data_IF_773067677085
#
_entry.id   IF_773067677085
#
_cell.length_a   1.000
_cell.length_b   1.000
_cell.length_c   1.000
_cell.angle_alpha   90.00
_cell.angle_beta   90.00
_cell.angle_gamma   90.00
#
_symmetry.space_group_name_H-M   'P 1'
#
loop_
_entity.id
_entity.type
_entity.pdbx_description
1 polymer ?
#
# COMPACT_ATOMS: atom_id res chain seq x y z
N UNK A 1 14.07 -10.60 -25.67
CA UNK A 1 14.99 -10.09 -24.80
C UNK A 1 14.40 -9.84 -23.51
N UNK A 2 14.48 -9.91 -22.35
CA UNK A 2 13.98 -9.80 -20.59
C UNK A 2 13.67 -7.94 -21.05
N UNK A 3 12.50 -7.63 -20.58
CA UNK A 3 12.47 -5.83 -20.74
C UNK A 3 13.37 -5.26 -18.97
N UNK A 4 13.10 -4.19 -18.65
CA UNK A 4 13.75 -3.78 -17.98
C UNK A 4 12.25 -3.84 -16.98
N UNK A 5 11.42 -3.81 -16.53
CA UNK A 5 10.04 -3.75 -15.65
C UNK A 5 9.75 -5.29 -15.14
N UNK A 6 9.41 -5.17 -13.75
CA UNK A 6 9.72 -6.64 -13.19
C UNK A 6 7.98 -6.19 -12.11
N UNK A 7 7.06 -6.95 -12.13
CA UNK A 7 5.65 -6.70 -11.42
C UNK A 7 5.88 -7.91 -10.72
N UNK A 8 6.46 -8.05 -9.18
CA UNK A 8 6.61 -9.61 -8.73
C UNK A 8 5.79 -9.15 -7.29
N UNK A 9 5.38 -10.39 -6.78
CA UNK A 9 5.30 -10.67 -5.31
C UNK A 9 6.56 -10.68 -4.51
N UNK A 10 6.94 -10.37 -3.33
CA UNK A 10 7.62 -10.80 -2.68
C UNK A 10 6.59 -11.04 -1.10
N UNK A 11 7.95 -11.48 -0.36
CA UNK A 11 7.65 -11.67 0.84
C UNK A 11 8.21 -11.64 2.28
N UNK A 12 8.58 -10.05 1.95
CA UNK A 12 9.42 -9.10 3.19
C UNK A 12 8.41 -9.52 4.40
N UNK A 13 9.59 -9.68 5.55
CA UNK A 13 8.89 -10.01 7.18
C UNK A 13 7.92 -11.06 6.68
N UNK A 14 7.09 -11.88 5.84
CA UNK A 14 6.19 -12.73 5.77
C UNK A 14 5.18 -12.19 5.96
N UNK A 15 5.15 -10.77 5.30
CA UNK A 15 3.91 -10.42 4.19
C UNK A 15 4.08 -10.26 3.05
N UNK A 16 3.12 -10.78 2.16
CA UNK A 16 3.06 -10.79 0.90
C UNK A 16 3.11 -9.26 0.52
N UNK A 17 3.63 -9.14 -0.35
CA UNK A 17 3.48 -7.40 -1.07
C UNK A 17 3.77 -7.26 -2.34
N UNK A 18 2.80 -6.59 -3.33
CA UNK A 18 3.45 -6.82 -4.69
C UNK A 18 4.42 -5.32 -4.95
N UNK A 19 5.58 -5.81 -5.65
CA UNK A 19 6.61 -4.42 -6.20
C UNK A 19 6.38 -4.27 -7.75
N UNK A 20 6.46 -2.95 -8.07
CA UNK A 20 7.07 -2.82 -9.27
C UNK A 20 8.55 -2.22 -9.34
N UNK A 21 9.21 -2.99 -10.12
CA UNK A 21 10.91 -2.80 -10.04
C UNK A 21 11.13 -2.34 -11.26
N UNK A 22 12.10 -1.33 -11.99
CA UNK A 22 12.90 -0.81 -12.72
C UNK A 22 14.54 -1.34 -12.62
N UNK A 23 14.86 -2.25 -13.69
CA UNK A 23 16.29 -2.80 -13.70
C UNK A 23 16.94 -3.77 -12.58
N UNK A 24 15.70 -4.55 -11.78
CA UNK A 24 15.93 -5.17 -10.72
C UNK A 24 16.62 -4.40 -9.43
N UNK A 25 16.79 -3.20 -9.39
CA UNK A 25 17.38 -2.24 -8.60
C UNK A 25 16.49 -1.36 -8.03
N UNK A 26 15.82 -0.38 -8.80
CA UNK A 26 14.61 0.59 -8.10
C UNK A 26 13.44 0.22 -8.29
N UNK A 27 12.95 0.19 -7.18
CA UNK A 27 11.07 0.25 -6.54
C UNK A 27 10.75 1.58 -6.97
N UNK A 28 9.83 1.43 -7.97
CA UNK A 28 8.93 2.59 -8.20
C UNK A 28 7.68 2.38 -7.81
N UNK A 29 6.79 1.53 -7.69
CA UNK A 29 5.40 1.11 -6.52
C UNK A 29 5.52 0.31 -5.94
N UNK A 30 4.58 0.41 -4.80
CA UNK A 30 4.99 -0.66 -4.17
C UNK A 30 3.07 -0.89 -3.68
N UNK A 31 2.43 -2.29 -4.01
CA UNK A 31 0.97 -2.50 -3.79
C UNK A 31 0.50 -2.59 -2.31
N UNK A 32 1.17 -2.34 -1.86
CA UNK A 32 0.63 -2.89 -0.30
C UNK A 32 0.57 -4.17 -0.12
N UNK A 33 -0.01 -4.96 1.61
CA UNK A 33 -0.39 -5.94 2.03
C UNK A 33 -1.66 -6.17 1.26
N UNK A 34 -2.25 -7.43 1.05
CA UNK A 34 -3.72 -7.49 0.88
C UNK A 34 -4.47 -7.46 2.53
N UNK A 35 -5.40 -6.47 2.48
CA UNK A 35 -6.55 -6.73 3.49
C UNK A 35 -7.83 -7.65 3.44
N UNK A 36 -7.70 -8.54 2.74
CA UNK A 36 -8.89 -9.78 2.88
C UNK A 36 -9.73 -9.17 1.86
N UNK A 37 -9.66 -7.64 0.71
CA UNK A 37 -10.73 -7.68 0.15
C UNK A 37 -9.67 -7.07 -1.02
N UNK A 38 -8.62 -6.53 -0.70
CA UNK A 38 -8.05 -5.89 -1.70
C UNK A 38 -6.47 -5.36 -1.36
N UNK A 39 -5.60 -5.22 -2.65
CA UNK A 39 -3.71 -4.87 -2.15
C UNK A 39 -4.14 -3.16 -1.48
N UNK A 40 -3.64 -3.11 -0.34
CA UNK A 40 -4.12 -1.44 0.15
C UNK A 40 -3.90 0.13 -0.84
N UNK A 41 -2.71 -0.72 -1.56
CA UNK A 41 -2.20 -0.13 -2.75
C UNK A 41 -3.21 0.65 -4.02
N UNK A 42 -4.00 -0.60 -3.98
CA UNK A 42 -5.03 -0.89 -5.43
C UNK A 42 -6.61 -0.74 -5.05
N UNK A 43 -7.32 0.14 -4.25
CA UNK A 43 -8.32 0.23 -3.80
C UNK A 43 -9.61 0.33 -4.70
N UNK A 44 -9.41 0.61 -6.45
CA UNK A 44 -10.20 0.37 -7.61
C UNK A 44 -10.68 -0.97 -7.53
N UNK A 45 -9.97 -1.93 -6.91
CA UNK A 45 -10.41 -3.46 -7.19
C UNK A 45 -11.51 -3.76 -6.81
N UNK A 46 -12.36 -3.00 -5.62
CA UNK A 46 -13.41 -3.07 -5.24
C UNK A 46 -14.38 -2.86 -6.35
N UNK A 47 -14.13 -2.13 -7.09
CA UNK A 47 -15.02 -1.32 -8.39
C UNK A 47 -14.51 -1.84 -9.53
N UNK A 48 -13.83 -3.23 -9.83
CA UNK A 48 -14.28 -4.32 -10.64
C UNK A 48 -15.08 -5.17 -10.83
N UNK A 49 -16.34 -4.78 -11.38
CA UNK A 49 -17.76 -5.55 -11.91
C UNK A 49 -17.76 -6.75 -12.16
N UNK A 50 -16.48 -6.52 -13.39
CA UNK A 50 -16.29 -8.10 -14.38
C UNK A 50 -14.96 -8.77 -14.12
N UNK A 51 -14.32 -8.98 -12.76
CA UNK A 51 -13.50 -9.17 -11.96
C UNK A 51 -13.87 -10.15 -10.95
N UNK A 52 -13.52 -11.76 -10.66
CA UNK A 52 -13.46 -12.07 -9.48
C UNK A 52 -12.26 -13.01 -9.01
N UNK A 53 -11.62 -12.60 -8.47
CA UNK A 53 -10.42 -11.85 -7.44
C UNK A 53 -10.37 -12.41 -6.51
N UNK A 54 -8.98 -13.55 -6.10
CA UNK A 54 -8.77 -13.97 -4.91
C UNK A 54 -7.25 -13.84 -4.79
N UNK A 55 -6.77 -13.70 -3.00
CA UNK A 55 -5.41 -14.01 -2.84
C UNK A 55 -5.40 -15.39 -2.01
N UNK A 56 -4.79 -16.22 -2.56
CA UNK A 56 -4.21 -17.52 -1.96
C UNK A 56 -3.07 -17.40 -0.74
N UNK A 57 -2.89 -17.48 0.28
CA UNK A 57 -1.74 -17.61 1.08
C UNK A 57 -1.92 -18.79 1.89
N UNK A 58 -1.36 -20.04 1.57
CA UNK A 58 -1.46 -21.11 2.33
C UNK A 58 0.63 -21.27 2.11
N UNK A 59 -0.07 -22.74 2.45
CA UNK A 59 1.75 -23.22 2.54
C UNK A 59 1.66 -23.87 1.01
N UNK A 60 1.39 -24.42 0.38
CA UNK A 60 1.32 -24.72 -1.19
C UNK A 60 1.77 -23.39 -1.94
N UNK A 61 0.90 -22.40 -1.98
CA UNK A 61 1.36 -21.06 -2.87
C UNK A 61 0.83 -19.57 -2.16
N UNK A 62 1.51 -18.77 -2.56
CA UNK A 62 1.32 -17.25 -2.11
C UNK A 62 1.16 -16.85 -3.27
N UNK A 63 -0.22 -16.59 -4.16
CA UNK A 63 -0.64 -16.08 -5.20
C UNK A 63 -2.10 -15.48 -5.34
N UNK A 64 -1.81 -14.32 -6.51
CA UNK A 64 -3.18 -13.73 -6.93
C UNK A 64 -3.63 -14.04 -8.08
N UNK A 65 -5.02 -14.54 -8.06
CA UNK A 65 -5.43 -15.15 -9.34
C UNK A 65 -6.94 -14.19 -9.78
N UNK A 66 -7.40 -13.89 -10.65
CA UNK A 66 -8.54 -13.65 -11.11
C UNK A 66 -8.99 -14.42 -12.06
N UNK A 67 -10.42 -14.56 -12.19
CA UNK A 67 -11.05 -14.85 -13.48
C UNK A 67 -11.99 -13.66 -14.04
N UNK A 68 -12.78 -13.73 -14.81
CA UNK A 68 -13.66 -13.02 -15.68
C UNK A 68 -15.07 -13.48 -15.25
N UNK A 69 -16.05 -12.41 -14.65
CA UNK A 69 -17.64 -13.20 -13.90
C UNK A 69 -18.02 -13.83 -15.57
N UNK A 70 -17.38 -13.20 -16.69
CA UNK A 70 -17.91 -13.73 -18.13
C UNK A 70 -17.15 -14.91 -18.78
N UNK A 71 -17.57 -16.00 -19.30
CA UNK A 71 -16.17 -16.80 -19.66
C UNK A 71 -15.95 -17.02 -20.97
N UNK A 72 -17.14 -16.00 -21.67
CA UNK A 72 -16.87 -16.21 -23.23
C UNK A 72 -15.95 -14.95 -23.24
N UNK A 73 -15.71 -14.53 -22.20
CA UNK A 73 -14.49 -13.35 -22.88
C UNK A 73 -13.10 -13.46 -22.19
N UNK A 74 -12.60 -12.87 -22.97
CA UNK A 74 -10.96 -12.65 -22.90
C UNK A 74 -10.60 -11.54 -22.32
N UNK A 75 -9.50 -11.67 -21.06
CA UNK A 75 -8.93 -10.90 -20.43
C UNK A 75 -7.12 -10.70 -19.80
N UNK A 76 -5.94 -10.03 -20.49
CA UNK A 76 -4.70 -10.05 -19.71
C UNK A 76 -4.41 -8.65 -18.98
N UNK A 77 -3.92 -9.07 -18.11
CA UNK A 77 -2.55 -8.07 -17.43
C UNK A 77 -1.23 -8.07 -17.80
N UNK A 78 -1.00 -6.81 -18.77
CA UNK A 78 -0.02 -6.73 -19.40
C UNK A 78 1.17 -5.56 -19.17
N UNK A 79 1.84 -5.94 -18.47
CA UNK A 79 3.12 -4.92 -18.21
C UNK A 79 4.18 -4.35 -19.30
N UNK A 80 3.93 -3.20 -19.97
CA UNK A 80 4.48 -2.66 -20.82
C UNK A 80 5.57 -2.10 -20.80
N UNK A 81 6.50 -1.75 -21.79
CA UNK A 81 7.25 -0.95 -21.76
C UNK A 81 7.93 0.20 -21.42
N UNK A 82 6.93 0.63 -20.97
CA UNK A 82 7.13 2.02 -20.71
C UNK A 82 7.11 2.13 -18.75
N UNK A 83 6.55 0.96 -18.34
CA UNK A 83 6.31 0.49 -17.20
C UNK A 83 5.28 1.28 -16.67
N UNK A 84 3.86 0.33 -17.24
CA UNK A 84 3.02 0.35 -16.94
C UNK A 84 2.22 -0.48 -16.81
N UNK A 85 1.40 -1.38 -15.44
CA UNK A 85 0.79 -2.50 -15.52
C UNK A 85 -0.89 -2.06 -15.87
N UNK A 86 -1.30 -2.79 -17.24
CA UNK A 86 -2.45 -2.11 -17.73
C UNK A 86 -3.27 -3.77 -17.98
N UNK A 87 -4.58 -3.63 -17.80
CA UNK A 87 -5.76 -4.60 -18.27
C UNK A 87 -6.27 -4.66 -19.80
N UNK A 88 -5.94 -5.41 -20.73
CA UNK A 88 -6.47 -5.59 -21.78
C UNK A 88 -8.33 -6.52 -21.46
N UNK A 89 -9.10 -6.66 -22.50
CA UNK A 89 -10.07 -7.00 -22.84
C UNK A 89 -9.91 -7.11 -24.44
N UNK A 90 -10.43 -8.32 -24.47
CA UNK A 90 -10.75 -9.39 -26.22
C UNK A 90 -11.82 -8.28 -26.78
N UNK A 91 -12.18 -7.81 -27.99
CA UNK A 91 -13.21 -7.58 -28.81
C UNK A 91 -12.85 -8.31 -30.32
N UNK A 92 -13.89 -8.70 -30.42
CA UNK A 92 -14.09 -9.46 -31.93
C UNK A 92 -14.00 -8.73 -33.57
N UNK A 93 -14.07 -7.45 -33.22
CA UNK A 93 -13.81 -6.40 -34.13
C UNK A 93 -12.71 -5.99 -34.19
N UNK A 94 -11.63 -5.73 -32.83
CA UNK A 94 -10.51 -4.76 -32.79
C UNK A 94 -9.11 -5.34 -32.15
N UNK A 95 -9.77 -6.91 -31.64
CA UNK A 95 -8.43 -7.57 -31.52
C UNK A 95 -8.21 -7.35 -29.66
N UNK A 96 -7.29 -6.76 -29.11
CA UNK A 96 -6.87 -6.77 -28.08
C UNK A 96 -7.90 -5.04 -27.23
N UNK A 97 -8.23 -4.72 -26.92
CA UNK A 97 -8.71 -3.22 -26.43
C UNK A 97 -8.15 -3.03 -24.87
N UNK A 98 -7.59 -1.64 -24.90
CA UNK A 98 -7.05 -1.38 -23.35
C UNK A 98 -8.34 -0.97 -22.38
N UNK A 99 -8.29 -1.27 -21.54
CA UNK A 99 -9.51 -1.99 -20.45
C UNK A 99 -9.24 -0.41 -19.69
N UNK A 100 -8.54 -0.45 -18.94
CA UNK A 100 -7.45 0.51 -17.83
C UNK A 100 -5.80 0.27 -17.62
N UNK A 101 -5.29 1.46 -17.56
CA UNK A 101 -3.99 1.30 -16.81
C UNK A 101 -4.63 1.23 -15.45
N UNK A 102 -3.78 0.14 -14.02
CA UNK A 102 -3.77 0.10 -13.01
C UNK A 102 -2.52 0.45 -12.41
N UNK A 103 -1.14 0.66 -13.23
CA UNK A 103 -0.28 0.99 -11.88
C UNK A 103 0.63 1.25 -12.80
N UNK A 104 1.81 2.57 -12.50
CA UNK A 104 0.96 3.46 -11.40
C UNK A 104 -0.06 4.59 -11.83
N UNK A 105 -0.69 5.20 -11.08
CA UNK A 105 -2.20 5.92 -11.37
C UNK A 105 -1.87 7.17 -11.21
N UNK A 106 -1.22 7.72 -10.19
CA UNK A 106 -0.53 9.11 -9.97
C UNK A 106 0.74 9.28 -9.51
N UNK A 107 1.10 10.35 -8.99
CA UNK A 107 2.27 10.89 -8.53
C UNK A 107 2.82 9.79 -6.74
N UNK A 108 1.63 9.86 -6.18
CA UNK A 108 1.68 9.17 -4.77
C UNK A 108 1.68 7.46 -5.12
N UNK A 109 1.67 7.53 -6.49
CA UNK A 109 1.98 5.68 -6.24
C UNK A 109 3.78 6.11 -6.39
N UNK A 110 4.53 6.87 -6.69
CA UNK A 110 5.64 6.61 -6.06
C UNK A 110 5.97 6.30 -5.18
N UNK A 111 7.37 5.33 -5.22
CA UNK A 111 7.38 4.14 -4.15
C UNK A 111 8.41 5.30 -3.54
N UNK A 112 7.83 5.59 -1.61
CA UNK A 112 8.54 6.44 -0.84
C UNK A 112 8.87 8.07 -1.23
N UNK A 113 7.73 8.51 -2.20
CA UNK A 113 7.35 10.03 -2.72
C UNK A 113 7.76 11.06 -1.33
N UNK A 114 7.17 10.66 -0.73
CA UNK A 114 7.01 11.62 0.74
C UNK A 114 8.15 10.50 1.63
N UNK A 115 9.12 11.59 2.44
CA UNK A 115 9.53 10.76 3.62
C UNK A 115 9.03 10.25 4.62
N UNK A 116 9.95 9.61 5.71
CA UNK A 116 9.31 9.24 6.85
C UNK A 116 8.27 10.21 8.27
N UNK A 117 7.17 9.34 8.21
CA UNK A 117 5.99 9.80 9.14
C UNK A 117 5.40 11.38 8.42
N UNK A 118 5.18 10.94 6.84
CA UNK A 118 4.73 11.43 6.19
C UNK A 118 3.77 10.67 5.07
N UNK A 119 2.47 11.41 4.74
CA UNK A 119 1.73 10.77 3.98
C UNK A 119 1.73 11.44 2.52
N UNK A 120 1.24 10.41 1.49
CA UNK A 120 0.94 11.85 0.10
C UNK A 120 -0.51 12.01 -0.11
N UNK A 121 -1.17 13.03 -0.60
CA UNK A 121 -2.70 13.61 -0.72
C UNK A 121 -2.36 14.47 -1.98
N UNK A 122 -3.02 13.71 -3.10
CA UNK A 122 -3.12 14.40 -4.49
C UNK A 122 -3.81 15.39 -4.08
N UNK A 123 -4.59 15.91 -3.33
CA UNK A 123 -5.53 17.31 -2.83
C UNK A 123 -4.77 17.75 -2.67
N UNK A 124 -3.86 17.75 -2.33
CA UNK A 124 -3.01 19.61 -1.07
C UNK A 124 -1.87 19.74 -2.21
N UNK A 125 -1.60 20.89 -1.57
CA UNK A 125 -0.04 21.57 -2.18
C UNK A 125 0.31 21.91 -0.87
N UNK A 126 1.52 21.66 -0.15
CA UNK A 126 2.27 20.42 -0.95
C UNK A 126 1.70 19.67 -0.95
N UNK A 127 1.80 18.62 -1.88
CA UNK A 127 1.58 16.91 -1.75
C UNK A 127 1.67 16.04 -0.70
N UNK A 128 2.89 15.85 -0.50
CA UNK A 128 3.43 15.99 1.04
C UNK A 128 2.78 16.10 2.66
N UNK A 129 2.08 15.49 3.05
CA UNK A 129 1.64 16.25 4.61
C UNK A 129 2.32 15.39 5.79
N UNK A 130 2.77 15.85 7.09
CA UNK A 130 3.16 15.45 8.17
C UNK A 130 1.89 14.86 8.76
N UNK A 131 2.02 13.79 9.95
CA UNK A 131 0.73 13.16 9.87
C UNK A 131 0.69 13.90 11.31
N UNK A 132 -0.98 14.02 11.61
CA UNK A 132 -0.93 14.82 12.84
C UNK A 132 -0.41 14.34 14.38
N UNK A 133 0.30 15.04 14.69
CA UNK A 133 0.88 15.33 15.78
C UNK A 133 2.88 14.99 15.42
N UNK A 134 3.32 15.49 13.98
CA UNK A 134 4.35 15.33 13.87
C UNK A 134 4.62 16.98 13.05
N UNK A 135 5.33 17.62 12.97
CA UNK A 135 5.81 18.67 12.09
C UNK A 135 7.39 18.68 10.85
N UNK A 136 7.53 18.99 10.09
CA UNK A 136 8.44 19.04 8.86
C UNK A 136 9.89 19.31 10.07
N UNK A 137 10.94 18.24 9.74
CA UNK A 137 11.63 19.02 10.24
C UNK A 137 12.29 20.42 10.04
N UNK A 138 12.52 20.25 8.51
CA UNK A 138 13.02 21.76 7.67
C UNK A 138 11.51 22.52 7.02
N UNK A 139 10.90 23.47 7.46
CA UNK A 139 9.88 24.42 7.10
C UNK A 139 9.99 24.82 6.22
N UNK A 140 11.71 25.91 5.53
CA UNK A 140 11.88 26.10 4.22
C UNK A 140 12.17 24.27 2.98
N UNK A 141 12.48 23.22 3.57
CA UNK A 141 12.45 22.78 2.37
C UNK A 141 11.00 22.07 2.11
N UNK A 142 10.29 22.16 3.41
CA UNK A 142 8.35 21.58 3.29
C UNK A 142 7.95 22.58 2.30
N UNK A 143 7.93 23.71 2.65
CA UNK A 143 7.41 24.65 1.59
C UNK A 143 8.01 24.67 0.64
N UNK A 144 9.15 24.63 0.58
CA UNK A 144 9.22 24.72 -1.23
C UNK A 144 9.32 23.40 -2.01
N UNK A 145 8.03 22.48 -1.39
CA UNK A 145 7.61 21.07 -1.81
C UNK A 145 9.00 19.93 -1.67
N UNK A 146 9.74 20.13 -1.34
CA UNK A 146 10.28 18.99 -1.18
C UNK A 146 10.21 18.06 -0.30
N UNK A 147 9.75 16.55 -0.92
CA UNK A 147 8.73 15.34 -0.77
C UNK A 147 9.25 14.92 0.00
N UNK A 148 11.01 14.58 -0.13
CA UNK A 148 11.74 13.85 0.55
C UNK A 148 12.12 13.94 2.22
N UNK A 149 11.56 15.75 2.80
CA UNK A 149 12.02 15.61 3.92
C UNK A 149 11.07 14.68 4.92
N UNK A 150 11.73 14.98 6.28
CA UNK A 150 11.41 13.82 7.18
C UNK A 150 10.32 14.90 8.07
N UNK A 151 9.56 14.34 8.37
CA UNK A 151 8.60 14.47 9.58
C UNK A 151 8.97 13.97 11.25
N UNK A 152 8.99 14.70 11.73
CA UNK A 152 9.01 14.49 13.34
C UNK A 152 8.27 15.07 14.15
N UNK A 153 8.09 14.24 15.48
CA UNK A 153 7.09 14.16 16.60
C UNK A 153 7.14 15.82 17.35
N UNK A 154 5.93 16.66 17.54
CA UNK A 154 5.97 17.86 18.43
C UNK A 154 6.68 17.16 19.59
N UNK A 155 6.10 16.37 20.10
CA UNK A 155 6.06 15.90 21.69
C UNK A 155 6.53 14.40 21.70
N UNK A 156 7.82 14.52 22.64
CA UNK A 156 8.54 13.04 22.74
C UNK A 156 8.05 12.36 23.43
N UNK A 157 7.56 10.88 22.79
CA UNK A 157 6.68 9.65 23.71
C UNK A 157 7.43 9.30 25.36
N UNK A 158 6.39 9.56 25.96
CA UNK A 158 7.02 8.31 26.94
C UNK A 158 6.70 7.48 27.83
N UNK A 159 6.35 6.01 26.77
CA UNK A 159 6.16 4.82 26.52
C UNK A 159 5.26 4.62 28.34
N UNK A 160 3.86 4.49 27.81
CA UNK A 160 2.48 4.18 28.58
C UNK A 160 2.01 5.21 28.96
N UNK A 161 1.89 6.41 28.99
CA UNK A 161 0.82 7.65 28.71
C UNK A 161 0.84 8.11 27.41
N UNK A 162 1.24 7.29 25.96
CA UNK A 162 1.50 8.08 25.09
C UNK A 162 -0.14 7.47 24.14
N UNK A 163 -0.60 7.95 22.93
CA UNK A 163 -2.17 7.29 22.63
C UNK A 163 -1.90 7.33 21.16
N UNK A 164 -2.73 6.98 20.20
CA UNK A 164 -2.53 6.96 18.99
C UNK A 164 -3.89 7.56 18.26
N UNK A 165 -3.34 8.65 17.12
CA UNK A 165 -4.18 8.82 16.10
C UNK A 165 -4.65 7.98 15.31
N UNK A 166 -6.02 7.68 15.38
CA UNK A 166 -6.67 7.41 14.01
C UNK A 166 -6.24 8.02 12.37
N UNK A 167 -5.67 7.19 11.63
CA UNK A 167 -5.80 7.46 10.23
C UNK A 167 -6.46 6.64 9.36
N UNK A 168 -7.54 7.44 8.01
CA UNK A 168 -8.70 6.91 7.77
C UNK A 168 -8.38 6.96 6.22
N UNK A 169 -8.71 6.26 5.46
CA UNK A 169 -8.44 5.58 3.51
C UNK A 169 -7.24 5.79 4.00
N UNK A 170 -6.09 5.04 4.50
CA UNK A 170 -4.65 5.00 4.01
C UNK A 170 -4.04 3.66 3.50
N UNK A 171 -3.54 4.17 2.36
CA UNK A 171 -2.22 2.88 1.66
C UNK A 171 -1.36 2.35 3.53
N UNK A 172 -1.45 1.24 3.69
CA UNK A 172 -0.61 1.00 5.05
C UNK A 172 0.65 1.00 4.63
N UNK A 173 0.97 1.64 5.80
CA UNK A 173 2.85 2.18 5.17
C UNK A 173 3.49 0.38 4.90
N UNK A 174 4.53 0.75 4.33
CA UNK A 174 5.84 -0.69 4.10
C UNK A 174 5.52 -1.60 4.75
N UNK A 175 6.02 -2.68 4.70
CA UNK A 175 5.75 -3.55 5.90
C UNK A 175 7.10 -4.35 6.39
N UNK A 176 8.14 -4.02 5.67
CA UNK A 176 9.74 -3.94 6.19
C UNK A 176 9.43 -3.94 7.32
N UNK A 177 9.26 -2.87 8.65
CA UNK A 177 9.60 -3.01 9.74
C UNK A 177 8.50 -3.95 10.24
N UNK A 178 7.62 -4.16 9.67
CA UNK A 178 6.13 -4.95 10.60
C UNK A 178 5.88 -5.99 11.19
N UNK A 179 5.32 -6.37 11.70
CA UNK A 179 5.22 -7.86 12.87
C UNK A 179 3.29 -7.84 12.16
N UNK A 180 3.18 -9.30 11.91
CA UNK A 180 1.71 -9.71 11.74
C UNK A 180 1.70 -10.94 12.98
N UNK A 181 0.15 -10.53 13.28
CA UNK A 181 -0.40 -11.58 14.33
C UNK A 181 -1.61 -11.94 13.73
N UNK A 182 -1.95 -12.78 12.90
CA UNK A 182 -3.40 -13.12 12.49
C UNK A 182 -4.51 -13.83 13.75
N UNK A 183 -3.77 -14.13 14.78
CA UNK A 183 -4.22 -14.17 16.00
C UNK A 183 -5.22 -13.73 17.21
N UNK A 184 -4.58 -12.31 16.67
CA UNK A 184 -5.29 -11.32 17.59
C UNK A 184 -6.62 -10.04 16.86
N UNK A 185 -7.13 -9.68 17.75
CA UNK A 185 -7.72 -8.33 17.12
C UNK A 185 -7.57 -7.05 17.84
N UNK A 186 -8.00 -6.19 16.94
CA UNK A 186 -7.32 -4.68 16.75
C UNK A 186 -7.64 -4.13 18.60
N UNK A 187 -8.27 -4.48 19.63
CA UNK A 187 -8.08 -4.05 20.83
C UNK A 187 -6.55 -4.75 21.64
N UNK A 188 -6.60 -6.22 21.13
CA UNK A 188 -5.55 -6.64 21.52
C UNK A 188 -3.76 -5.86 20.92
N UNK A 189 -4.23 -5.78 19.58
CA UNK A 189 -3.27 -5.08 18.77
C UNK A 189 -2.92 -3.72 19.27
N UNK A 190 -3.61 -2.99 19.95
CA UNK A 190 -3.51 -1.86 20.29
C UNK A 190 -2.71 -2.34 21.54
N UNK A 191 -3.18 -3.11 22.24
CA UNK A 191 -2.78 -3.02 24.09
C UNK A 191 -0.96 -3.72 23.54
N UNK A 192 -0.88 -4.52 22.86
CA UNK A 192 0.32 -4.91 22.25
C UNK A 192 1.29 -3.59 21.84
N UNK A 193 1.02 -2.61 20.95
CA UNK A 193 1.72 -2.02 20.38
C UNK A 193 1.73 -0.77 21.37
N UNK A 194 0.85 -0.32 22.56
CA UNK A 194 0.94 0.52 23.77
C UNK A 194 1.71 -0.42 25.10
N UNK A 195 1.96 -1.39 24.57
CA UNK A 195 3.08 -1.68 25.98
C UNK A 195 4.96 -2.06 24.84
N UNK A 196 5.05 -1.90 24.17
CA UNK A 196 6.25 -1.86 22.92
C UNK A 196 6.46 -0.87 22.96
N UNK A 197 7.47 0.22 23.96
CA UNK A 197 8.11 1.31 23.36
C UNK A 197 8.66 1.97 22.25
N UNK A 198 8.83 0.84 21.51
CA UNK A 198 9.44 0.97 19.87
C UNK A 198 8.01 0.50 18.49
N UNK A 199 6.70 0.43 19.28
CA UNK A 199 6.04 0.48 18.52
C UNK A 199 5.80 1.93 17.74
N UNK A 200 5.09 2.09 16.55
CA UNK A 200 4.70 3.46 16.32
C UNK A 200 3.35 3.36 15.53
N UNK A 201 3.05 2.33 15.25
CA UNK A 201 1.52 2.42 14.56
C UNK A 201 1.34 1.06 14.42
N UNK A 202 -0.18 1.00 14.20
CA UNK A 202 -1.02 -0.86 14.03
C UNK A 202 -2.45 -0.08 13.15
N UNK A 203 -2.47 -1.77 12.61
CA UNK A 203 -3.62 -2.10 11.73
C UNK A 203 -3.91 -3.00 11.79
N UNK A 204 -5.33 -3.76 11.66
CA UNK A 204 -5.86 -4.77 11.29
C UNK A 204 -5.05 -5.13 10.30
N UNK A 205 -4.94 -6.88 10.09
CA UNK A 205 -4.30 -7.26 8.74
C UNK A 205 -5.54 -7.66 7.76
N UNK A 206 -6.76 -7.75 8.25
CA UNK A 206 -7.76 -8.39 7.36
C UNK A 206 -9.23 -7.22 7.77
N UNK A 207 -9.47 -6.52 6.97
CA UNK A 207 -10.65 -5.46 7.03
C UNK A 207 -12.04 -6.33 7.21
N UNK A 208 -12.18 -7.76 6.86
CA UNK A 208 -13.31 -8.01 6.68
C UNK A 208 -14.10 -8.24 7.54
N UNK A 209 -15.48 -8.31 7.69
CA UNK A 209 -16.32 -8.75 9.32
C UNK A 209 -16.16 -7.83 10.14
N UNK A 210 -16.26 -6.53 10.21
CA UNK A 210 -15.23 -5.86 10.92
C UNK A 210 -13.73 -5.81 11.91
N UNK A 211 -13.31 -6.30 11.25
CA UNK A 211 -11.16 -6.33 11.30
C UNK A 211 -10.54 -7.55 11.98
N UNK A 212 -9.87 -7.84 11.82
CA UNK A 212 -9.15 -9.30 11.93
C UNK A 212 -7.37 -9.49 11.89
N UNK A 213 -6.79 -9.33 12.71
CA UNK A 213 -5.15 -10.34 13.00
C UNK A 213 -4.46 -8.53 13.01
N UNK A 214 -3.52 -8.70 13.49
CA UNK A 214 -2.99 -7.68 14.06
C UNK A 214 -1.48 -7.34 12.86
N UNK A 215 -1.76 -5.87 12.30
CA UNK A 215 -0.27 -5.50 11.80
C UNK A 215 0.45 -4.49 13.36
N UNK A 216 1.70 -4.19 13.56
CA UNK A 216 2.36 -3.57 14.61
C UNK A 216 3.78 -3.29 13.31
N UNK A 217 3.91 -1.74 13.46
CA UNK A 217 5.31 -1.30 13.02
C UNK A 217 6.07 -0.89 13.92
N UNK A 218 6.80 -1.20 14.02
CA UNK A 218 8.36 -1.03 14.92
C UNK A 218 9.51 0.26 14.31
N UNK A 219 9.89 1.55 14.85
CA UNK A 219 10.56 2.68 14.22
C UNK A 219 9.60 2.83 13.24
N UNK A 220 10.43 3.81 12.48
CA UNK A 220 10.25 4.47 11.13
C UNK A 220 9.52 3.69 9.81
N UNK A 221 8.46 4.68 9.68
CA UNK A 221 7.53 3.52 8.30
C UNK A 221 7.59 4.94 7.29
N UNK A 222 7.28 4.18 6.37
CA UNK A 222 7.15 5.09 5.01
C UNK A 222 6.54 4.58 4.11
N UNK A 223 5.92 5.27 2.87
CA UNK A 223 5.38 4.77 2.15
C UNK A 223 3.64 4.66 2.21
N UNK A 224 3.42 6.11 2.86
CA UNK A 224 1.87 5.97 2.78
C UNK A 224 1.16 7.03 2.10
N UNK A 225 0.12 6.90 1.84
CA UNK A 225 -0.76 7.85 1.17
C UNK A 225 -2.09 7.64 1.55
N UNK A 226 -2.85 8.79 1.59
CA UNK A 226 -4.01 8.35 1.92
C UNK A 226 -4.88 8.10 -0.14
N UNK A 227 -6.23 8.11 0.10
CA UNK A 227 -7.44 8.20 -0.88
C UNK A 227 -9.03 8.93 -0.37
N UNK A 228 -9.30 9.40 -0.99
CA UNK A 228 -10.81 9.66 -1.46
C UNK A 228 -11.74 8.72 -0.37
N UNK A 229 -11.75 7.47 -1.41
CA UNK A 229 -12.25 6.38 -0.60
C UNK A 229 -11.61 5.30 -0.95
N UNK A 230 -11.97 4.11 -0.40
CA UNK A 230 -11.16 3.07 -0.29
C UNK A 230 -9.86 3.34 1.04
N UNK A 231 -8.83 2.57 1.08
CA UNK A 231 -7.59 2.44 1.25
C UNK A 231 -7.16 1.27 2.92
#
# INVERSE_FOLDING_TARGET
>A
SSGEYEFKLEQLQRIPEFFFWKKRLHILYRAGPWDGLRFTGIPEMQQWDNIIYNFTENREEVAYTFRLSNHDRYSRLVLNSEGSLQRFTWSNQEGWNLYSSLLPKDKCDTFQICGPYAYCDMNTSPMCNCIKGFLPNNSEKWESGNPSDRCQRKTQLTCGGDDFVQLSNMKLPATTPAILDKRIGLKECKEKCFRNCHCTAYANADVRNGGWGCLIWIGEFTDVRNYADGG
#
